data_IF_080064106814
#
_entry.id   IF_080064106814
#
_cell.length_a   1.000
_cell.length_b   1.000
_cell.length_c   1.000
_cell.angle_alpha   90.00
_cell.angle_beta   90.00
_cell.angle_gamma   90.00
#
_symmetry.space_group_name_H-M   'P 1'
#
loop_
_entity.id
_entity.type
_entity.pdbx_description
1 polymer ?
#
# COMPACT_ATOMS: atom_id res chain seq x y z
N UNK A 1 6.10 -6.92 -5.82
CA UNK A 1 4.63 -7.49 -5.25
C UNK A 1 3.65 -7.74 -6.26
N UNK A 2 2.86 -8.70 -6.27
CA UNK A 2 1.29 -8.30 -6.78
C UNK A 2 0.51 -8.48 -5.80
N UNK A 3 -0.72 -7.22 -5.88
CA UNK A 3 -1.86 -7.07 -4.74
C UNK A 3 -3.05 -7.39 -5.48
N UNK A 4 -3.56 -8.14 -5.45
CA UNK A 4 -5.25 -8.45 -6.08
C UNK A 4 -6.24 -8.27 -4.66
N UNK A 5 -6.79 -7.77 -5.11
CA UNK A 5 -8.17 -7.15 -4.47
C UNK A 5 -9.18 -7.01 -5.42
N UNK A 6 -10.62 -7.21 -4.99
CA UNK A 6 -12.13 -7.06 -5.72
C UNK A 6 -11.81 -5.28 -6.53
N UNK A 7 -12.24 -5.29 -7.63
CA UNK A 7 -12.85 -3.63 -7.72
C UNK A 7 -14.43 -3.56 -7.21
N UNK A 8 -13.69 -2.40 -6.31
CA UNK A 8 -14.98 -1.51 -5.59
C UNK A 8 -15.92 -1.63 -6.04
N UNK A 9 -16.58 -1.33 -7.07
CA UNK A 9 -17.87 -0.94 -8.24
C UNK A 9 -18.39 -3.11 -8.46
N UNK A 10 -17.31 -3.11 -8.99
CA UNK A 10 -17.61 -4.75 -9.85
C UNK A 10 -17.32 -5.93 -9.05
N UNK A 11 -16.66 -5.95 -8.34
CA UNK A 11 -16.31 -6.83 -7.71
C UNK A 11 -15.52 -8.05 -8.40
N UNK A 12 -15.23 -7.55 -9.51
CA UNK A 12 -13.73 -8.69 -10.32
C UNK A 12 -12.55 -8.32 -9.70
N UNK A 13 -11.81 -9.20 -9.43
CA UNK A 13 -10.81 -9.26 -9.04
C UNK A 13 -10.22 -8.57 -9.73
N UNK A 14 -9.04 -7.73 -9.27
CA UNK A 14 -7.47 -6.99 -9.99
C UNK A 14 -6.51 -6.81 -9.45
N UNK A 15 -5.44 -7.33 -10.43
CA UNK A 15 -3.83 -7.36 -9.63
C UNK A 15 -3.18 -6.22 -10.18
N UNK A 16 -2.28 -6.02 -9.28
CA UNK A 16 -1.10 -4.21 -9.73
C UNK A 16 0.20 -4.65 -8.88
N UNK A 17 0.89 -4.78 -9.48
CA UNK A 17 2.05 -4.56 -9.11
C UNK A 17 2.59 -3.22 -8.29
N UNK A 18 3.15 -3.35 -6.85
CA UNK A 18 3.04 -2.72 -5.89
C UNK A 18 4.33 -2.82 -5.79
N UNK A 19 5.32 -1.14 -4.82
CA UNK A 19 6.42 -1.39 -4.09
C UNK A 19 5.60 -1.72 -2.48
N UNK A 20 6.63 -2.23 -1.64
CA UNK A 20 6.38 -3.17 -0.30
C UNK A 20 7.60 -2.89 -0.32
N UNK A 21 7.75 -2.74 1.68
CA UNK A 21 8.67 -2.74 2.84
C UNK A 21 7.97 -3.38 3.76
N UNK A 22 9.18 -4.61 4.05
CA UNK A 22 8.61 -5.18 5.46
C UNK A 22 8.75 -4.51 6.18
N UNK A 23 7.62 -4.97 7.39
CA UNK A 23 7.30 -4.32 8.35
C UNK A 23 6.84 -5.30 9.66
N UNK A 24 7.45 -5.53 10.85
CA UNK A 24 6.47 -5.93 11.70
C UNK A 24 5.79 -7.09 11.24
N UNK A 25 6.46 -8.47 11.05
CA UNK A 25 6.27 -9.64 10.47
C UNK A 25 5.41 -9.87 9.12
N UNK A 26 4.66 -8.59 8.69
CA UNK A 26 3.68 -8.17 7.42
C UNK A 26 4.64 -7.00 6.52
N UNK A 27 3.86 -6.28 5.24
CA UNK A 27 3.94 -5.61 4.39
C UNK A 27 3.38 -4.44 4.67
N UNK A 28 4.25 -3.30 4.09
CA UNK A 28 4.12 -1.69 3.96
C UNK A 28 3.78 -1.59 2.63
N UNK A 29 2.63 -1.05 2.21
CA UNK A 29 2.50 -0.41 0.91
C UNK A 29 1.94 0.97 0.88
N UNK A 30 2.47 1.77 -0.38
CA UNK A 30 1.68 3.05 -0.17
C UNK A 30 1.44 3.70 -1.51
N UNK A 31 0.50 3.92 -1.46
CA UNK A 31 -0.38 4.92 -2.30
C UNK A 31 0.35 5.84 -3.52
N UNK A 32 1.51 5.85 -3.68
CA UNK A 32 2.65 7.20 -4.36
C UNK A 32 1.97 7.19 -5.55
N UNK A 33 1.64 6.61 -6.81
CA UNK A 33 1.64 6.44 -7.90
C UNK A 33 2.61 7.21 -8.21
N UNK A 34 3.65 6.77 -8.22
CA UNK A 34 5.02 8.00 -8.59
C UNK A 34 4.99 9.58 -8.05
N UNK A 35 4.17 9.70 -7.43
CA UNK A 35 3.96 11.24 -6.99
C UNK A 35 2.74 11.66 -8.22
N UNK A 36 2.28 10.82 -8.74
CA UNK A 36 0.39 11.65 -8.92
C UNK A 36 -0.15 12.18 -8.14
N UNK A 37 -0.97 12.82 -8.72
CA UNK A 37 -2.24 14.05 -7.67
C UNK A 37 -3.34 12.67 -7.40
N UNK A 38 -3.58 12.04 -8.31
CA UNK A 38 -4.90 11.51 -7.46
C UNK A 38 -4.50 9.88 -7.20
N UNK A 39 -5.11 9.26 -6.14
CA UNK A 39 -5.10 8.18 -5.37
C UNK A 39 -4.99 7.30 -6.59
N UNK A 40 -4.03 6.31 -6.01
CA UNK A 40 -4.33 4.65 -7.53
C UNK A 40 -5.60 4.22 -7.12
N UNK A 41 -6.11 3.93 -8.49
CA UNK A 41 -7.10 2.51 -7.91
C UNK A 41 -7.13 1.72 -7.29
N UNK A 42 -6.02 0.82 -7.56
CA UNK A 42 -5.73 -0.32 -6.68
C UNK A 42 -5.52 -0.05 -4.62
N UNK A 43 -5.51 0.71 -5.07
CA UNK A 43 -5.71 1.34 -3.28
C UNK A 43 -7.10 1.92 -2.79
N UNK A 44 -7.46 2.81 -4.03
CA UNK A 44 -9.16 2.82 -3.44
C UNK A 44 -9.68 1.47 -3.50
N UNK A 45 -9.50 0.33 -4.23
CA UNK A 45 -9.94 -0.95 -4.16
C UNK A 45 -9.98 -1.44 -2.40
N UNK A 46 -8.50 -1.37 -2.34
CA UNK A 46 -7.97 -1.90 -1.13
C UNK A 46 -8.92 -1.03 0.21
N UNK A 47 -9.25 -0.14 -0.30
CA UNK A 47 -10.08 0.64 0.71
C UNK A 47 -11.07 0.36 1.36
N UNK A 48 -11.78 -0.47 0.49
CA UNK A 48 -13.22 -1.29 0.44
C UNK A 48 -13.00 -2.65 0.61
N UNK A 49 -11.43 -3.20 0.65
CA UNK A 49 -11.76 -4.50 1.51
C UNK A 49 -11.02 -4.57 2.77
N UNK A 50 -11.45 -5.65 3.25
CA UNK A 50 -10.61 -5.78 4.27
C UNK A 50 -9.53 -7.19 4.75
N UNK A 51 -10.06 -7.79 3.71
CA UNK A 51 -8.53 -8.92 3.08
C UNK A 51 -8.69 -8.95 1.46
N UNK A 52 -6.97 -8.95 1.29
CA UNK A 52 -6.52 -9.35 -0.11
C UNK A 52 -5.82 -10.19 -0.50
N UNK A 53 -5.20 -10.52 -1.66
CA UNK A 53 -3.85 -11.75 -2.19
C UNK A 53 -2.59 -10.77 -2.30
N UNK A 54 -1.69 -11.07 -2.13
CA UNK A 54 -0.57 -10.50 -1.98
C UNK A 54 0.25 -11.94 -2.93
N UNK A 55 1.34 -11.36 -3.57
CA UNK A 55 2.10 -12.20 -4.17
C UNK A 55 4.01 -12.03 -3.85
N UNK A 56 4.76 -12.29 -3.40
CA UNK A 56 5.85 -12.05 -3.31
C UNK A 56 6.74 -13.38 -3.83
N UNK A 57 7.77 -13.37 -4.97
CA UNK A 57 7.99 -13.91 -5.34
C UNK A 57 7.48 -15.26 -5.92
N UNK A 58 7.21 -16.26 -5.90
CA UNK A 58 6.78 -17.45 -6.05
C UNK A 58 5.96 -17.73 -4.78
N UNK A 59 5.61 -16.66 -3.14
CA UNK A 59 4.64 -17.32 -2.64
C UNK A 59 3.47 -16.16 -2.63
N UNK A 60 2.22 -16.74 -2.34
CA UNK A 60 0.89 -16.32 -2.07
C UNK A 60 0.47 -16.44 -1.09
N UNK A 61 -0.19 -15.30 -0.46
CA UNK A 61 -0.89 -15.22 0.72
C UNK A 61 -1.65 -14.59 0.86
N UNK A 62 -3.15 -15.12 1.82
CA UNK A 62 -3.57 -14.43 1.88
C UNK A 62 -3.71 -13.30 2.98
N UNK A 63 -3.65 -11.90 3.15
CA UNK A 63 -3.37 -10.82 3.99
C UNK A 63 -4.91 -10.00 4.55
N UNK A 64 -4.83 -9.72 5.85
CA UNK A 64 -5.73 -8.29 6.78
C UNK A 64 -5.35 -7.47 5.67
N UNK A 65 -6.04 -6.25 5.46
CA UNK A 65 -5.94 -5.01 5.09
C UNK A 65 -5.54 -4.18 6.96
N UNK A 66 -5.05 -3.44 7.01
CA UNK A 66 -5.29 -2.23 8.08
C UNK A 66 -4.89 -0.84 7.81
N UNK A 67 -5.40 0.31 7.77
CA UNK A 67 -4.91 1.33 7.70
C UNK A 67 -4.94 1.86 8.90
N UNK A 68 -3.40 2.75 8.79
CA UNK A 68 -2.77 3.24 10.24
C UNK A 68 -3.72 4.54 10.37
N UNK A 69 -3.85 4.91 11.40
CA UNK A 69 -4.15 6.18 11.80
C UNK A 69 -2.97 7.54 11.44
N UNK A 70 -3.40 8.46 11.10
CA UNK A 70 -2.42 9.93 11.36
C UNK A 70 -0.63 9.49 11.90
N UNK A 71 -1.12 9.36 13.24
CA UNK A 71 -0.13 9.18 13.85
C UNK A 71 0.89 8.19 13.34
N UNK A 72 0.50 6.97 13.57
CA UNK A 72 0.79 6.03 13.24
C UNK A 72 1.45 5.98 12.06
N UNK A 73 0.76 6.35 10.96
CA UNK A 73 1.37 6.56 9.41
C UNK A 73 2.51 7.46 9.37
N UNK A 74 2.50 8.87 10.20
CA UNK A 74 3.72 9.37 10.12
C UNK A 74 4.87 8.89 10.77
N UNK A 75 5.09 7.85 11.58
CA UNK A 75 5.77 7.26 12.02
C UNK A 75 6.41 6.25 10.78
N UNK A 76 5.58 5.54 10.45
CA UNK A 76 5.62 4.26 9.31
C UNK A 76 6.05 5.37 8.20
N UNK A 77 6.37 6.52 7.60
CA UNK A 77 6.52 7.05 6.76
C UNK A 77 8.20 7.02 7.02
N UNK A 78 8.49 8.14 8.35
CA UNK A 78 9.66 8.34 8.31
C UNK A 78 10.79 7.24 9.00
N UNK A 79 10.05 6.20 9.24
CA UNK A 79 10.90 5.18 9.74
C UNK A 79 11.03 3.82 9.24
N UNK A 80 10.31 3.64 8.23
CA UNK A 80 10.46 2.25 7.08
C UNK A 80 10.69 3.03 5.95
N UNK A 81 9.24 3.76 5.17
CA UNK A 81 9.56 4.42 4.14
C UNK A 81 10.98 5.19 3.36
N UNK A 82 10.62 6.36 4.49
CA UNK A 82 11.72 7.40 3.59
C UNK A 82 13.32 6.39 4.28
N UNK A 83 13.84 5.90 5.24
CA UNK A 83 14.42 5.57 5.71
C UNK A 83 14.96 4.33 4.60
N UNK A 84 14.13 3.57 4.23
CA UNK A 84 14.90 2.91 2.77
C UNK A 84 14.52 3.13 1.63
N UNK A 85 13.65 4.19 1.49
CA UNK A 85 13.54 5.17 -0.19
C UNK A 85 13.46 6.41 -0.11
N UNK A 86 14.27 6.99 -0.01
CA UNK A 86 14.28 8.08 0.03
C UNK A 86 13.34 9.56 -1.07
N UNK A 87 13.65 9.12 -1.80
CA UNK A 87 13.08 8.86 -3.00
C UNK A 87 11.36 9.72 -2.90
N UNK A 88 10.60 8.63 -1.80
CA UNK A 88 9.56 8.97 -1.77
C UNK A 88 9.09 10.27 -1.19
N UNK A 89 10.01 11.15 -0.39
CA UNK A 89 10.04 12.21 0.00
C UNK A 89 9.76 13.36 -1.28
N UNK A 90 10.06 13.29 -2.53
CA UNK A 90 9.99 13.80 -3.69
C UNK A 90 8.84 13.77 -4.46
N UNK A 91 7.97 12.57 -4.27
CA UNK A 91 6.59 11.70 -4.84
C UNK A 91 5.58 12.48 -3.88
N UNK A 92 5.53 12.63 -2.35
CA UNK A 92 5.08 13.34 -1.81
C UNK A 92 4.43 15.17 -2.08
N UNK A 93 6.19 15.34 -2.37
CA UNK A 93 5.88 16.84 -2.77
C UNK A 93 5.52 17.08 -4.02
N UNK A 94 5.52 15.97 -5.07
CA UNK A 94 5.12 15.97 -6.36
C UNK A 94 3.34 15.77 -6.40
N UNK A 95 3.08 15.38 -5.80
CA UNK A 95 1.84 14.84 -5.80
C UNK A 95 1.20 15.88 -4.83
N UNK A 96 1.45 16.75 -4.16
CA UNK A 96 1.12 17.67 -3.01
C UNK A 96 0.19 16.97 -2.14
N UNK A 97 0.03 15.98 -1.90
CA UNK A 97 -0.78 15.54 -0.89
C UNK A 97 -0.09 14.54 -0.32
N UNK A 98 -1.02 14.02 1.39
CA UNK A 98 -0.83 12.95 1.98
C UNK A 98 -0.31 11.75 1.44
N UNK A 99 0.39 11.23 0.85
CA UNK A 99 0.97 10.03 0.43
C UNK A 99 -0.07 8.40 1.85
N UNK A 100 -0.80 8.05 1.45
CA UNK A 100 -1.66 6.87 2.26
C UNK A 100 -1.00 5.78 2.60
N UNK A 101 -0.73 5.20 3.41
CA UNK A 101 -0.23 3.39 3.95
C UNK A 101 -0.97 2.46 4.20
N UNK A 102 -0.68 1.30 3.95
CA UNK A 102 -1.99 0.59 4.42
C UNK A 102 -0.57 -0.35 4.46
N UNK A 103 -1.03 -1.62 5.97
CA UNK A 103 -0.52 -2.83 6.46
C UNK A 103 -1.01 -3.96 6.16
N UNK A 104 -0.39 -5.06 5.89
CA UNK A 104 -1.05 -5.98 4.79
C UNK A 104 -0.19 -6.78 5.80
N UNK A 105 -0.96 -7.61 6.50
CA UNK A 105 -0.66 -8.86 7.90
C UNK A 105 -1.30 -10.37 7.11
N UNK A 106 -0.25 -11.32 7.06
CA UNK A 106 -0.72 -12.57 6.45
C UNK A 106 -1.74 -13.48 7.57
N UNK A 107 -2.76 -14.08 7.08
CA UNK A 107 -3.49 -14.35 7.72
C UNK A 107 -3.27 -15.67 8.18
#
# INVERSE_FOLDING_TARGET
MLVTVPGRRTGIPRTTVVVYFQHDGGYLVCASSGGMAPEPQWFRNLRCASEAQIQVGASRHDVRVRFPERAERDRLWSDVVLAQAPIFAHYERKAARLIPLALLTPS
#
